data_IF_209157003842
#
_entry.id   IF_209157003842
#
_cell.length_a   1.000
_cell.length_b   1.000
_cell.length_c   1.000
_cell.angle_alpha   90.00
_cell.angle_beta   90.00
_cell.angle_gamma   90.00
#
_symmetry.space_group_name_H-M   'P 1'
#
loop_
_entity.id
_entity.type
_entity.pdbx_description
1 polymer ?
#
# COMPACT_ATOMS: atom_id res chain seq x y z
N UNK A 1 -21.75 -20.33 -10.66
CA UNK A 1 -20.31 -19.00 -10.49
C UNK A 1 -18.99 -20.03 -10.90
N UNK A 2 -18.37 -19.23 -11.92
CA UNK A 2 -16.63 -19.58 -11.69
C UNK A 2 -16.03 -18.86 -12.53
N UNK A 3 -15.22 -17.96 -11.47
CA UNK A 3 -14.31 -18.14 -10.79
C UNK A 3 -14.81 -17.89 -9.07
N UNK A 4 -16.19 -16.27 -9.45
CA UNK A 4 -17.00 -15.84 -8.60
C UNK A 4 -18.04 -15.53 -8.78
N UNK A 5 -19.18 -15.31 -8.10
CA UNK A 5 -20.12 -14.57 -9.00
C UNK A 5 -20.01 -13.06 -9.15
N UNK A 6 -20.69 -12.80 -10.39
CA UNK A 6 -20.62 -11.45 -11.11
C UNK A 6 -20.39 -9.98 -10.13
N UNK A 7 -22.04 -10.30 -8.84
CA UNK A 7 -22.07 -9.15 -7.88
C UNK A 7 -21.11 -9.06 -7.09
N UNK A 8 -19.92 -9.61 -6.91
CA UNK A 8 -18.69 -9.78 -5.84
C UNK A 8 -17.59 -8.81 -6.35
N UNK A 9 -18.26 -7.48 -6.36
CA UNK A 9 -17.23 -6.99 -7.05
C UNK A 9 -16.46 -6.43 -5.97
N UNK A 10 -14.73 -5.72 -6.34
CA UNK A 10 -14.08 -5.80 -5.22
C UNK A 10 -12.54 -5.84 -5.83
N UNK A 11 -11.51 -5.73 -4.67
CA UNK A 11 -10.51 -5.89 -5.46
C UNK A 11 -9.60 -7.23 -5.50
N UNK A 12 -8.50 -7.87 -5.93
CA UNK A 12 -7.96 -8.62 -5.58
C UNK A 12 -6.52 -8.27 -4.89
N UNK A 13 -5.89 -9.16 -4.52
CA UNK A 13 -4.46 -9.13 -3.55
C UNK A 13 -3.52 -10.07 -3.25
N UNK A 14 -2.41 -9.88 -3.46
CA UNK A 14 -1.62 -10.97 -3.29
C UNK A 14 -0.39 -10.39 -1.98
N UNK A 15 -0.23 -11.14 -1.13
CA UNK A 15 0.74 -11.09 -0.16
C UNK A 15 2.06 -12.18 -0.03
N UNK A 16 2.98 -11.87 0.61
CA UNK A 16 3.99 -12.81 0.83
C UNK A 16 4.55 -12.40 2.30
N UNK A 17 4.92 -13.83 3.16
CA UNK A 17 5.73 -13.56 4.61
C UNK A 17 6.53 -14.82 4.49
N UNK A 18 7.97 -14.37 4.89
CA UNK A 18 8.89 -15.11 4.77
C UNK A 18 8.50 -15.92 5.60
N UNK A 19 9.08 -16.95 5.92
CA UNK A 19 9.07 -17.89 7.19
C UNK A 19 10.11 -19.20 6.73
N UNK A 20 10.70 -19.72 8.43
CA UNK A 20 11.56 -20.83 8.26
C UNK A 20 11.24 -21.77 7.46
N UNK A 21 9.68 -21.91 7.42
CA UNK A 21 9.69 -23.10 7.07
C UNK A 21 8.22 -23.57 6.39
N UNK A 22 7.50 -23.78 5.13
CA UNK A 22 6.41 -23.39 4.43
C UNK A 22 5.11 -24.22 5.07
N UNK A 23 5.79 -25.09 5.18
CA UNK A 23 5.10 -26.35 5.95
C UNK A 23 4.72 -26.53 7.39
N UNK A 24 5.19 -25.19 8.16
CA UNK A 24 4.52 -25.03 9.02
C UNK A 24 3.22 -24.86 9.47
N UNK A 25 2.46 -25.35 10.63
CA UNK A 25 1.11 -25.18 10.84
C UNK A 25 0.21 -23.49 11.80
N UNK A 26 1.12 -23.27 12.19
CA UNK A 26 1.11 -21.94 12.75
C UNK A 26 1.26 -20.64 11.53
N UNK A 27 0.37 -19.84 11.54
CA UNK A 27 0.23 -18.61 10.60
C UNK A 27 -0.52 -17.05 11.10
N UNK A 28 0.30 -17.36 12.67
CA UNK A 28 -0.49 -16.22 13.69
C UNK A 28 0.99 -15.66 13.77
N UNK A 29 1.47 -14.26 13.93
CA UNK A 29 2.01 -13.35 14.52
C UNK A 29 3.36 -13.27 12.89
N UNK A 30 3.02 -13.82 11.79
CA UNK A 30 3.76 -13.75 10.24
C UNK A 30 3.84 -12.54 10.38
N UNK A 31 4.78 -11.73 9.32
CA UNK A 31 5.12 -10.63 8.66
C UNK A 31 5.09 -10.47 6.98
N UNK A 32 3.83 -9.64 6.91
CA UNK A 32 3.31 -9.89 5.56
C UNK A 32 3.53 -8.83 4.77
N UNK A 33 4.33 -8.34 3.77
CA UNK A 33 4.18 -7.67 2.11
C UNK A 33 3.38 -7.87 1.17
N UNK A 34 2.79 -6.78 0.61
CA UNK A 34 1.48 -6.79 -0.85
C UNK A 34 2.94 -6.88 -1.25
N UNK A 35 2.63 -7.63 -2.77
CA UNK A 35 3.25 -7.98 -3.78
C UNK A 35 2.06 -8.00 -5.06
N UNK A 36 1.15 -7.91 -5.24
CA UNK A 36 0.22 -7.27 -6.03
C UNK A 36 -1.24 -6.90 -5.54
N UNK A 37 -1.99 -5.85 -6.56
CA UNK A 37 -3.64 -5.45 -6.02
C UNK A 37 -3.96 -5.01 -7.23
N UNK A 38 -5.49 -5.63 -7.78
CA UNK A 38 -5.88 -5.08 -8.55
C UNK A 38 -6.88 -4.50 -8.15
N UNK A 39 -7.56 -3.07 -7.80
CA UNK A 39 -9.17 -2.32 -7.81
C UNK A 39 -9.63 -2.13 -8.56
N UNK A 40 -10.69 -1.05 -7.84
CA UNK A 40 -11.13 -0.26 -9.13
C UNK A 40 -9.98 0.45 -10.21
N UNK A 41 -10.41 0.48 -11.38
CA UNK A 41 -9.51 1.13 -12.49
C UNK A 41 -10.51 1.77 -12.75
N UNK A 42 -10.03 3.33 -14.16
CA UNK A 42 -10.30 4.12 -14.71
C UNK A 42 -11.84 4.20 -15.36
N UNK A 43 -12.38 2.67 -16.13
CA UNK A 43 -13.30 2.19 -16.73
C UNK A 43 -14.32 1.32 -16.03
N UNK A 44 -13.83 1.71 -14.86
CA UNK A 44 -14.61 1.56 -13.26
C UNK A 44 -14.97 -0.06 -13.60
N UNK A 45 -14.04 -0.93 -13.93
CA UNK A 45 -13.38 -2.27 -14.38
C UNK A 45 -12.85 -2.76 -12.45
N UNK A 46 -13.61 -3.39 -11.68
CA UNK A 46 -12.99 -3.83 -10.58
C UNK A 46 -11.66 -5.05 -10.95
N UNK A 47 -11.27 -5.36 -10.15
CA UNK A 47 -10.08 -6.70 -10.02
C UNK A 47 -10.92 -8.09 -10.71
N UNK A 48 -12.30 -7.96 -9.72
CA UNK A 48 -12.89 -8.91 -9.66
C UNK A 48 -13.71 -9.20 -11.28
N UNK A 49 -14.02 -8.11 -11.87
CA UNK A 49 -14.05 -8.14 -13.20
C UNK A 49 -12.97 -8.81 -14.12
N UNK A 50 -11.90 -8.38 -13.65
CA UNK A 50 -10.58 -8.86 -14.80
C UNK A 50 -10.90 -10.25 -14.35
N UNK A 51 -10.36 -10.59 -13.13
CA UNK A 51 -10.69 -12.06 -12.64
C UNK A 51 -11.41 -13.03 -13.57
N UNK A 52 -12.58 -12.84 -13.36
CA UNK A 52 -13.73 -13.38 -14.35
C UNK A 52 -13.41 -13.49 -15.96
N UNK A 53 -13.53 -12.44 -16.36
CA UNK A 53 -13.00 -12.06 -17.84
C UNK A 53 -11.58 -13.17 -18.07
N UNK A 54 -10.22 -13.50 -16.93
CA UNK A 54 -8.96 -13.98 -17.22
C UNK A 54 -9.42 -15.65 -16.72
N UNK A 55 -10.54 -15.82 -16.50
CA UNK A 55 -11.06 -17.54 -15.78
C UNK A 55 -10.57 -17.92 -14.35
N UNK A 56 -10.51 -16.79 -13.61
CA UNK A 56 -10.09 -17.41 -12.41
C UNK A 56 -8.49 -16.64 -12.08
N UNK A 57 -8.08 -16.56 -12.86
CA UNK A 57 -6.24 -16.12 -13.18
C UNK A 57 -5.76 -14.58 -12.58
N UNK A 58 -5.50 -14.54 -11.42
CA UNK A 58 -4.82 -13.73 -10.52
C UNK A 58 -3.25 -13.77 -11.27
N UNK A 59 -2.68 -12.38 -11.62
CA UNK A 59 -1.24 -12.50 -11.68
C UNK A 59 -0.14 -11.37 -10.90
N UNK A 60 0.61 -12.01 -10.11
CA UNK A 60 1.53 -11.54 -9.50
C UNK A 60 3.01 -12.28 -9.83
N UNK A 61 3.48 -11.44 -10.00
CA UNK A 61 5.26 -11.26 -9.74
C UNK A 61 6.09 -11.21 -8.31
N UNK A 62 6.54 -12.42 -8.28
CA UNK A 62 7.44 -12.53 -7.39
C UNK A 62 8.99 -11.57 -7.23
N UNK A 63 8.88 -10.66 -6.23
CA UNK A 63 9.88 -9.82 -6.67
C UNK A 63 11.33 -10.32 -5.98
N UNK A 64 12.00 -9.89 -7.52
CA UNK A 64 13.19 -10.88 -7.47
C UNK A 64 14.59 -10.82 -6.77
N UNK A 65 14.58 -9.30 -6.03
CA UNK A 65 15.40 -8.47 -5.01
C UNK A 65 15.15 -9.40 -3.50
N UNK A 66 13.99 -9.97 -3.10
CA UNK A 66 13.74 -10.71 -2.31
C UNK A 66 14.43 -11.81 -1.82
N UNK A 67 14.73 -12.02 -0.30
CA UNK A 67 15.53 -13.62 0.39
C UNK A 67 14.84 -14.68 -0.70
N UNK A 68 15.86 -15.35 -1.21
CA UNK A 68 15.35 -16.60 -1.15
C UNK A 68 15.43 -17.62 0.17
N UNK A 69 14.52 -18.85 -0.25
CA UNK A 69 13.60 -19.43 0.73
C UNK A 69 12.26 -19.60 1.17
N UNK A 70 11.51 -20.29 1.93
CA UNK A 70 10.27 -20.09 2.19
C UNK A 70 9.08 -19.26 2.64
N UNK A 71 8.23 -18.81 1.69
CA UNK A 71 7.12 -18.29 2.24
C UNK A 71 5.55 -18.58 2.10
N UNK A 72 5.33 -17.84 2.49
CA UNK A 72 3.61 -18.25 2.51
C UNK A 72 3.04 -17.36 1.55
N UNK A 73 2.40 -17.65 0.37
CA UNK A 73 1.52 -16.52 -0.66
C UNK A 73 0.06 -16.35 -0.57
N UNK A 74 -0.01 -15.49 0.45
CA UNK A 74 -1.66 -15.29 0.43
C UNK A 74 -2.08 -14.29 -0.75
N UNK A 75 -3.44 -15.43 -1.20
CA UNK A 75 -4.26 -14.29 -2.43
C UNK A 75 -5.44 -14.13 -1.43
N UNK A 76 -5.97 -13.05 -2.07
CA UNK A 76 -7.28 -12.87 -1.66
C UNK A 76 -8.42 -12.09 -2.81
N UNK A 77 -9.39 -12.54 -2.36
CA UNK A 77 -10.53 -11.68 -2.93
C UNK A 77 -12.08 -10.65 -1.82
N UNK A 78 -11.30 -9.65 -1.98
CA UNK A 78 -12.65 -8.75 -1.25
C UNK A 78 -13.71 -8.49 -1.87
N UNK A 79 -14.71 -9.28 -1.76
CA UNK A 79 -16.33 -8.84 -2.25
C UNK A 79 -16.78 -8.28 -1.18
N UNK A 80 -17.14 -6.75 -1.95
CA UNK A 80 -17.64 -5.43 -1.52
C UNK A 80 -18.99 -4.91 -1.34
N UNK A 81 -19.69 -5.93 -2.15
CA UNK A 81 -21.67 -6.10 -2.54
C UNK A 81 -22.33 -5.65 -1.42
N UNK A 82 -22.04 -6.16 -0.05
CA UNK A 82 -22.54 -5.74 1.29
C UNK A 82 -21.85 -5.17 1.92
N UNK A 83 -20.54 -4.45 1.70
CA UNK A 83 -19.77 -3.49 2.50
C UNK A 83 -20.22 -2.04 2.73
N UNK A 84 -21.35 -1.93 2.79
CA UNK A 84 -21.91 -0.57 2.63
C UNK A 84 -22.03 0.04 4.55
N UNK A 85 -21.90 -1.25 5.37
CA UNK A 85 -21.62 -1.05 7.09
C UNK A 85 -20.97 -2.33 6.98
N UNK A 86 -20.02 -2.05 8.36
CA UNK A 86 -19.24 -3.47 9.18
C UNK A 86 -20.05 -3.96 10.18
N UNK A 87 -19.57 -5.48 10.35
CA UNK A 87 -19.68 -6.14 9.37
C UNK A 87 -20.16 -6.46 8.03
N UNK A 88 -19.47 -6.54 6.51
CA UNK A 88 -20.13 -6.52 5.66
C UNK A 88 -19.22 -7.07 4.23
N UNK A 89 -18.14 -6.72 3.60
CA UNK A 89 -17.24 -7.09 3.28
C UNK A 89 -17.20 -8.26 3.58
N UNK A 90 -16.77 -9.95 2.39
CA UNK A 90 -16.09 -10.77 2.58
C UNK A 90 -15.41 -11.18 1.65
N UNK A 91 -13.89 -11.10 2.89
CA UNK A 91 -12.48 -11.74 2.58
C UNK A 91 -12.24 -13.49 1.89
N UNK A 92 -12.59 -13.73 0.90
CA UNK A 92 -12.32 -15.23 0.44
C UNK A 92 -10.42 -14.99 0.41
N UNK A 93 -9.66 -15.89 1.22
CA UNK A 93 -8.15 -16.24 0.73
C UNK A 93 -7.80 -17.59 0.93
N UNK A 94 -6.66 -17.33 0.22
CA UNK A 94 -6.01 -19.00 0.50
C UNK A 94 -4.25 -18.26 0.63
N UNK A 95 -3.74 -19.53 1.22
CA UNK A 95 -2.17 -19.42 1.52
C UNK A 95 -1.42 -20.75 0.50
N UNK A 96 -0.60 -20.31 -0.47
CA UNK A 96 0.41 -21.51 -1.03
C UNK A 96 1.42 -21.22 -0.50
N UNK A 97 2.22 -22.46 -0.35
CA UNK A 97 3.42 -22.69 0.14
C UNK A 97 4.39 -22.64 -0.90
N UNK A 98 5.42 -21.58 -0.66
CA UNK A 98 6.63 -21.73 -2.09
C UNK A 98 7.76 -21.87 -1.03
N UNK A 99 8.57 -21.73 -2.36
CA UNK A 99 10.17 -21.94 -1.87
C UNK A 99 10.56 -21.10 -3.37
N UNK A 100 11.18 -19.28 -3.04
CA UNK A 100 11.56 -18.14 -3.97
C UNK A 100 13.19 -18.67 -3.87
N UNK A 101 13.91 -19.11 -4.94
CA UNK A 101 14.89 -19.38 -5.24
C UNK A 101 15.81 -17.81 -6.26
N UNK A 102 17.14 -17.81 -6.58
CA UNK A 102 17.39 -17.00 -7.14
C UNK A 102 17.05 -15.67 -6.64
N UNK A 103 17.03 -15.32 -5.52
CA UNK A 103 16.70 -13.87 -4.37
C UNK A 103 17.53 -13.11 -4.28
N UNK A 104 17.32 -11.70 -3.56
CA UNK A 104 18.48 -11.00 -3.40
C UNK A 104 18.35 -10.44 -1.26
N UNK A 105 18.35 -9.60 -1.19
CA UNK A 105 18.80 -9.03 0.36
C UNK A 105 17.50 -8.08 0.75
N UNK A 106 16.58 -7.96 -0.32
CA UNK A 106 15.85 -7.22 0.29
C UNK A 106 14.55 -6.99 1.19
N UNK A 107 14.71 -6.11 2.35
CA UNK A 107 13.65 -6.35 3.90
C UNK A 107 12.65 -5.47 3.38
N UNK A 108 11.33 -5.72 2.60
CA UNK A 108 10.08 -5.40 2.82
C UNK A 108 9.49 -5.09 3.87
N UNK A 109 9.25 -3.70 3.92
CA UNK A 109 8.02 -2.71 5.21
C UNK A 109 7.33 -4.27 5.49
N UNK A 110 6.30 -4.66 6.50
CA UNK A 110 5.90 -5.81 6.82
C UNK A 110 4.60 -5.00 7.49
N UNK A 111 2.99 -5.71 7.41
CA UNK A 111 1.98 -5.58 8.60
C UNK A 111 2.02 -6.84 9.12
N UNK A 112 0.85 -6.97 9.64
CA UNK A 112 0.32 -8.08 10.88
C UNK A 112 -1.12 -8.13 10.16
N UNK A 113 -1.19 -10.04 9.74
CA UNK A 113 -2.77 -10.15 9.95
C UNK A 113 -3.10 -11.02 11.12
N UNK A 114 -4.29 -10.76 11.88
CA UNK A 114 -4.93 -9.63 12.39
C UNK A 114 -3.64 -8.22 12.36
N UNK A 115 -4.66 -7.15 12.22
CA UNK A 115 -4.37 -5.95 11.93
C UNK A 115 -3.51 -4.72 10.39
N UNK A 116 -3.87 -5.53 9.57
CA UNK A 116 -3.36 -4.72 8.40
C UNK A 116 -4.90 -4.17 7.90
N UNK A 117 -5.96 -4.85 7.95
CA UNK A 117 -7.22 -4.54 7.78
C UNK A 117 -8.25 -3.66 8.71
N UNK A 118 -8.50 -2.81 8.98
CA UNK A 118 -9.72 -2.08 9.92
C UNK A 118 -10.85 -1.79 9.53
N UNK A 119 -12.03 -1.58 10.27
CA UNK A 119 -13.72 -1.74 10.34
C UNK A 119 -13.14 -0.47 9.68
N UNK A 120 -12.81 0.95 9.96
CA UNK A 120 -13.03 1.78 9.41
C UNK A 120 -12.31 2.08 8.30
N UNK A 121 -11.12 1.30 7.83
CA UNK A 121 -10.92 1.45 6.13
C UNK A 121 -11.66 1.53 5.16
N UNK A 122 -11.32 2.61 4.27
CA UNK A 122 -12.59 2.95 2.89
C UNK A 122 -12.34 2.08 2.30
N UNK A 123 -11.15 1.29 2.21
CA UNK A 123 -11.33 -0.48 1.13
C UNK A 123 -12.02 -1.34 2.04
N UNK A 124 -12.68 -1.21 3.05
CA UNK A 124 -13.07 -2.47 3.95
C UNK A 124 -14.69 -1.99 3.93
N UNK A 125 -15.16 -0.79 4.23
CA UNK A 125 -16.50 -0.53 4.76
C UNK A 125 -16.86 0.50 3.56
N UNK A 126 -17.54 0.50 2.24
CA UNK A 126 -17.27 1.04 1.64
C UNK A 126 -19.44 0.87 1.23
N UNK A 127 -19.75 1.67 -0.04
CA UNK A 127 -20.93 1.50 -0.62
C UNK A 127 -20.30 1.73 -2.08
N UNK A 128 -20.45 0.72 -2.47
CA UNK A 128 -20.38 0.63 -4.15
C UNK A 128 -21.25 1.10 -5.00
N UNK A 129 -22.23 1.16 -4.50
CA UNK A 129 -23.15 1.19 -5.86
C UNK A 129 -23.88 3.00 -6.04
N UNK A 130 -23.70 3.38 -4.96
CA UNK A 130 -24.51 4.54 -4.77
C UNK A 130 -23.60 5.85 -3.84
N UNK A 131 -23.07 6.78 -4.44
CA UNK A 131 -22.80 7.36 -5.84
C UNK A 131 -21.97 6.34 -6.08
N UNK A 132 -22.28 6.12 -7.23
CA UNK A 132 -21.08 5.11 -8.21
C UNK A 132 -19.61 5.76 -7.91
N UNK A 133 -18.30 4.78 -7.68
CA UNK A 133 -17.26 4.99 -6.91
C UNK A 133 -16.65 5.15 -7.95
N UNK A 134 -15.43 6.42 -8.57
CA UNK A 134 -14.66 6.38 -9.40
C UNK A 134 -13.45 6.48 -8.86
N UNK A 135 -12.97 5.85 -7.81
CA UNK A 135 -11.46 6.34 -7.15
C UNK A 135 -11.97 5.12 -5.84
N UNK A 136 -11.18 4.17 -5.72
CA UNK A 136 -11.27 2.86 -5.08
C UNK A 136 -9.84 2.80 -4.16
N UNK A 137 -9.69 2.95 -2.76
CA UNK A 137 -8.38 2.74 -2.08
C UNK A 137 -8.44 1.24 -1.53
N UNK A 138 -7.89 0.32 -2.04
CA UNK A 138 -7.42 -0.80 -1.75
C UNK A 138 -6.93 -0.97 -0.09
N UNK A 139 -7.49 -1.95 0.96
CA UNK A 139 -6.76 -2.12 1.80
C UNK A 139 -5.49 -2.37 2.48
N UNK A 140 -5.24 -2.18 3.32
CA UNK A 140 -3.54 -2.99 3.43
C UNK A 140 -2.70 -1.67 2.99
N UNK A 141 -1.15 -2.32 3.03
CA UNK A 141 0.13 -1.43 2.38
C UNK A 141 0.07 -1.49 1.20
N UNK A 142 0.75 -0.41 0.26
CA UNK A 142 0.80 -0.87 -1.44
C UNK A 142 1.91 -2.26 -1.55
N UNK A 143 1.97 -2.11 -2.42
CA UNK A 143 2.73 -3.37 -3.50
C UNK A 143 4.15 -3.16 -3.09
N UNK A 144 4.77 -3.80 -2.03
CA UNK A 144 6.48 -3.58 -2.59
C UNK A 144 6.61 -3.96 -4.10
N UNK A 145 7.90 -3.44 -4.37
CA UNK A 145 8.90 -3.12 -5.60
C UNK A 145 10.16 -3.05 -5.44
N UNK A 146 10.69 -4.04 -6.15
CA UNK A 146 12.73 -4.04 -6.43
C UNK A 146 12.55 -2.70 -6.84
N UNK A 147 13.44 -1.55 -6.08
CA UNK A 147 14.16 -0.58 -6.50
C UNK A 147 15.40 -1.25 -6.93
N UNK A 148 15.60 -0.40 -8.55
CA UNK A 148 16.80 -0.35 -8.63
C UNK A 148 18.34 -0.41 -8.14
N UNK A 149 18.59 -0.68 -6.86
CA UNK A 149 19.48 -0.87 -6.45
C UNK A 149 19.25 0.40 -5.58
N UNK A 150 19.11 -0.54 -4.29
CA UNK A 150 19.20 0.15 -3.07
C UNK A 150 19.45 -1.01 -1.62
N UNK A 151 20.96 -1.96 -1.73
CA UNK A 151 21.19 -1.84 -0.27
C UNK A 151 20.90 -0.22 0.51
N UNK A 152 21.00 -0.63 2.07
CA UNK A 152 21.26 0.41 2.64
C UNK A 152 22.16 1.76 2.56
N UNK A 153 21.99 2.86 2.04
CA UNK A 153 23.13 3.89 1.45
C UNK A 153 22.90 3.99 2.86
N UNK A 154 23.56 4.50 4.18
CA UNK A 154 24.46 5.24 4.58
C UNK A 154 24.78 6.42 4.21
N UNK A 155 24.40 7.18 4.29
CA UNK A 155 25.29 8.47 3.37
C UNK A 155 26.30 8.59 3.43
N UNK A 156 27.09 7.93 2.30
CA UNK A 156 28.93 7.91 2.53
C UNK A 156 29.33 9.04 1.61
N UNK A 157 29.75 10.08 1.92
CA UNK A 157 30.42 11.44 1.05
C UNK A 157 31.63 10.31 0.06
N UNK A 158 30.89 10.82 -1.08
CA UNK A 158 32.04 10.98 -2.16
C UNK A 158 32.10 12.67 -2.94
N UNK A 159 33.62 13.27 -2.53
CA UNK A 159 34.13 14.53 -3.32
C UNK A 159 34.24 14.48 -4.75
N UNK A 160 34.32 15.76 -5.06
CA UNK A 160 34.15 16.58 -6.24
C UNK A 160 34.76 17.78 -5.78
N UNK A 161 35.71 18.55 -6.14
CA UNK A 161 36.18 20.03 -5.41
C UNK A 161 35.86 21.42 -6.41
N UNK A 162 36.22 22.30 -5.70
CA UNK A 162 36.66 23.97 -6.22
C UNK A 162 35.02 24.60 -6.44
N UNK A 163 35.51 25.66 -5.81
CA UNK A 163 35.95 26.60 -5.07
C UNK A 163 35.88 28.04 -4.46
N UNK A 164 36.64 27.94 -3.51
CA UNK A 164 36.70 29.19 -1.80
C UNK A 164 36.10 30.33 -2.73
N UNK A 165 35.17 31.41 -1.52
CA UNK A 165 35.06 32.82 -1.06
C UNK A 165 34.60 32.88 0.33
N UNK A 166 35.43 32.36 1.73
CA UNK A 166 35.41 33.12 2.45
C UNK A 166 34.22 34.41 3.96
N UNK A 167 34.46 33.77 4.76
CA UNK A 167 33.64 34.65 5.85
C UNK A 167 32.12 34.44 6.35
N UNK A 168 32.13 34.34 7.17
CA UNK A 168 32.57 33.83 8.61
C UNK A 168 30.75 33.15 9.20
N UNK A 169 31.30 32.31 10.77
CA UNK A 169 30.11 31.59 11.63
C UNK A 169 29.74 32.52 12.82
N UNK A 170 29.15 31.72 13.92
CA UNK A 170 28.33 30.84 13.94
C UNK A 170 26.69 31.39 14.57
N UNK A 171 25.55 30.82 14.41
CA UNK A 171 24.86 30.38 15.80
C UNK A 171 23.88 29.45 15.22
N UNK A 172 23.37 28.54 15.97
CA UNK A 172 21.86 27.87 16.36
C UNK A 172 20.51 28.46 15.82
N UNK A 173 19.91 27.77 14.72
CA UNK A 173 18.26 27.62 15.00
C UNK A 173 17.77 26.69 14.04
N UNK A 174 16.71 26.01 14.49
CA UNK A 174 15.35 25.87 13.79
C UNK A 174 15.01 25.26 12.42
N UNK A 175 14.15 24.51 11.87
CA UNK A 175 13.77 23.97 10.77
C UNK A 175 12.73 25.04 9.64
N UNK A 176 12.99 24.93 8.93
CA UNK A 176 12.25 25.64 7.58
C UNK A 176 11.15 25.29 7.22
N UNK A 177 9.87 25.79 7.29
CA UNK A 177 8.59 25.60 7.00
C UNK A 177 9.05 26.81 5.69
N UNK A 178 7.76 25.72 4.64
CA UNK A 178 8.02 26.86 3.18
C UNK A 178 7.25 25.93 2.21
N UNK A 179 6.45 25.19 1.90
CA UNK A 179 5.81 24.69 0.59
C UNK A 179 4.24 24.94 0.90
N UNK A 180 3.71 25.34 -0.13
CA UNK A 180 1.86 25.45 -0.56
C UNK A 180 1.83 23.96 -0.83
N UNK A 181 0.84 23.52 -0.58
CA UNK A 181 -0.02 22.11 -0.83
C UNK A 181 -1.02 22.60 -1.89
N UNK A 182 -1.00 21.75 -3.11
CA UNK A 182 -2.05 22.05 -4.16
C UNK A 182 -3.14 21.82 -3.65
N UNK A 183 -4.59 22.35 -4.40
CA UNK A 183 -5.60 21.99 -4.23
C UNK A 183 -5.95 20.43 -4.22
N UNK A 184 -6.08 19.78 -3.36
CA UNK A 184 -6.84 18.50 -3.16
C UNK A 184 -5.28 17.45 -2.83
N UNK A 185 -4.18 18.40 -2.09
CA UNK A 185 -3.22 17.60 -1.51
C UNK A 185 -3.23 17.67 -0.19
N UNK A 186 -2.78 16.51 0.50
CA UNK A 186 -2.59 16.83 1.95
C UNK A 186 -1.87 17.85 3.03
N UNK A 187 -2.71 18.40 3.92
CA UNK A 187 -2.03 19.48 4.15
C UNK A 187 -2.69 19.20 6.20
N UNK A 188 -2.64 17.85 6.62
CA UNK A 188 -2.79 17.46 7.85
C UNK A 188 -3.11 16.09 8.17
N UNK A 189 -3.08 16.18 9.40
CA UNK A 189 -3.60 14.91 9.70
C UNK A 189 -2.67 14.31 10.68
N UNK A 190 -2.96 13.29 11.95
CA UNK A 190 -1.94 12.58 12.94
C UNK A 190 -0.45 11.92 11.67
N UNK A 191 0.89 12.60 12.50
CA UNK A 191 2.00 12.00 12.24
C UNK A 191 2.07 12.96 10.19
N UNK A 192 1.58 13.38 10.03
CA UNK A 192 1.88 14.39 8.75
C UNK A 192 2.79 15.36 9.18
N UNK A 193 4.04 15.32 8.36
CA UNK A 193 5.29 16.30 8.91
C UNK A 193 5.76 17.15 7.70
N UNK A 194 4.62 17.41 6.52
CA UNK A 194 4.68 17.97 5.30
C UNK A 194 4.05 19.32 5.58
N UNK A 195 4.09 20.06 4.60
CA UNK A 195 3.34 21.60 4.50
C UNK A 195 1.90 21.64 5.16
N UNK A 196 1.51 22.47 5.84
CA UNK A 196 0.12 22.55 6.19
C UNK A 196 -0.87 23.80 5.77
N UNK A 197 0.25 24.32 4.42
CA UNK A 197 -0.56 25.60 3.91
C UNK A 197 -1.19 25.42 2.46
N UNK A 198 -2.58 25.98 2.60
CA UNK A 198 -2.58 25.44 1.61
C UNK A 198 -2.40 26.41 0.35
N UNK A 199 -2.24 26.34 -1.36
CA UNK A 199 -2.37 27.26 -2.23
C UNK A 199 -3.70 28.42 -2.05
N UNK A 200 -3.34 29.50 -2.33
CA UNK A 200 -4.44 30.38 -2.43
C UNK A 200 -5.13 30.45 -3.23
N UNK A 201 -6.63 30.29 -2.68
CA UNK A 201 -7.65 30.05 -2.70
C UNK A 201 -8.62 29.05 -2.35
N UNK A 202 -7.73 28.01 -1.24
CA UNK A 202 -8.41 26.51 -0.91
C UNK A 202 -7.82 26.54 0.38
N UNK A 203 -8.85 26.18 1.43
CA UNK A 203 -8.23 25.98 2.97
C UNK A 203 -8.21 24.03 3.04
N UNK A 204 -6.99 24.21 4.12
CA UNK A 204 -6.89 22.73 4.76
C UNK A 204 -8.24 22.74 5.55
N UNK A 205 -8.95 21.74 5.27
CA UNK A 205 -10.03 21.05 5.81
C UNK A 205 -9.99 19.01 6.40
N UNK A 206 -10.47 19.26 7.47
CA UNK A 206 -10.04 17.91 8.40
C UNK A 206 -11.24 17.02 7.26
N UNK A 207 -10.30 15.74 6.81
CA UNK A 207 -11.10 15.07 6.03
C UNK A 207 -11.57 13.68 7.34
N UNK A 208 -10.74 13.30 7.85
CA UNK A 208 -10.47 12.62 9.01
C UNK A 208 -9.42 12.83 10.35
N UNK A 209 -8.64 12.25 10.86
CA UNK A 209 -7.86 12.52 12.15
C UNK A 209 -6.58 12.18 11.68
N UNK A 210 -6.24 11.36 10.34
CA UNK A 210 -4.96 11.12 10.16
C UNK A 210 -4.51 11.99 8.71
N UNK A 211 -5.56 12.58 7.77
CA UNK A 211 -5.66 13.13 6.91
C UNK A 211 -6.67 14.87 6.73
N UNK A 212 -5.96 15.65 6.50
CA UNK A 212 -6.43 16.62 6.24
C UNK A 212 -6.60 17.70 4.54
N UNK A 213 -7.08 17.94 3.76
CA UNK A 213 -6.69 18.41 2.23
C UNK A 213 -7.39 19.54 2.08
N UNK A 214 -6.47 20.23 1.08
CA UNK A 214 -6.62 21.57 0.77
C UNK A 214 -7.58 21.51 -0.44
N UNK A 215 -8.91 22.39 0.08
CA UNK A 215 -10.39 22.45 -0.73
C UNK A 215 -10.60 23.40 -1.03
#
# INVERSE_FOLDING_TARGET
DDPIGLSHLGPVVVYLAKVPDATQQSVTGLKWFKIAEDGLDSSGQWGVNRLINNGGKATAVIPKCIPSGNYFLRAEIIALHGAASYPGAQLYMGCAQINVTGGGSASPATVSFPGAYAPTDPGITVNIYYPPLTNYVIPGPRPFTCDAGSSPTTPGASTTARSTSTTAAPTTSAPATGGTVPKYGQCGGIGWTGATVCVAGSTCKAVNEYYHQCV
#
